data_IF_069498980538
#
_entry.id   IF_069498980538
#
_cell.length_a   1.000
_cell.length_b   1.000
_cell.length_c   1.000
_cell.angle_alpha   90.00
_cell.angle_beta   90.00
_cell.angle_gamma   90.00
#
_symmetry.space_group_name_H-M   'P 1'
#
loop_
_entity.id
_entity.type
_entity.pdbx_description
1 polymer ?
#
# COMPACT_ATOMS: atom_id res chain seq x y z
N UNK A 1 17.25 1.99 17.21
CA UNK A 1 16.83 2.51 15.66
C UNK A 1 16.02 1.84 15.30
N UNK A 2 14.87 1.83 14.55
CA UNK A 2 14.08 0.44 13.81
C UNK A 2 15.18 0.33 12.66
N UNK A 3 15.13 -0.16 11.68
CA UNK A 3 15.68 0.21 10.18
C UNK A 3 14.43 0.50 9.06
N UNK A 4 14.76 1.08 8.43
CA UNK A 4 13.75 1.08 7.27
C UNK A 4 12.89 0.21 6.65
N UNK A 5 11.89 0.36 6.81
CA UNK A 5 10.85 -1.76 6.85
C UNK A 5 9.94 -0.72 5.73
N UNK A 6 10.13 -1.65 4.21
CA UNK A 6 9.50 -0.92 3.03
C UNK A 6 8.26 -1.72 2.60
N UNK A 7 7.44 -1.44 2.30
CA UNK A 7 6.07 -2.01 2.19
C UNK A 7 6.56 -2.62 0.78
N UNK A 8 6.13 -4.06 -0.11
CA UNK A 8 6.29 -4.61 -1.05
C UNK A 8 4.98 -3.71 -1.68
N UNK A 9 4.90 -4.07 -3.06
CA UNK A 9 3.23 -3.82 -3.87
C UNK A 9 2.63 -4.70 -3.60
N UNK A 10 2.84 -6.48 -3.17
CA UNK A 10 2.00 -7.62 -3.00
C UNK A 10 0.97 -6.57 -1.53
N UNK A 11 1.95 -7.07 -0.47
CA UNK A 11 1.52 -6.71 0.82
C UNK A 11 0.44 -5.59 0.71
N UNK A 12 0.48 -4.69 -0.13
CA UNK A 12 0.23 -3.17 -0.55
C UNK A 12 -1.32 -3.53 -1.46
N UNK A 13 -1.39 -4.40 -2.85
CA UNK A 13 -2.29 -4.83 -3.04
C UNK A 13 -3.37 -5.70 -2.01
N UNK A 14 -3.19 -6.48 -0.97
CA UNK A 14 -3.41 -7.59 -0.43
C UNK A 14 -4.43 -6.81 0.65
N UNK A 15 -3.54 -6.04 0.61
CA UNK A 15 -4.00 -4.69 1.87
C UNK A 15 -5.19 -3.98 1.23
N UNK A 16 -5.09 -3.26 0.10
CA UNK A 16 -6.33 -2.97 -0.32
C UNK A 16 -7.42 -4.06 -1.08
N UNK A 17 -7.39 -4.90 -0.93
CA UNK A 17 -8.54 -6.24 -1.37
C UNK A 17 -9.18 -6.72 0.09
N UNK A 18 -8.67 -5.80 1.25
CA UNK A 18 -8.95 -5.86 2.60
C UNK A 18 -8.72 -7.36 3.35
N UNK A 19 -7.50 -8.20 2.81
CA UNK A 19 -7.46 -9.54 3.45
C UNK A 19 -7.19 -9.19 4.93
N UNK A 20 -7.91 -9.82 5.36
CA UNK A 20 -7.67 -9.84 7.25
C UNK A 20 -6.27 -9.85 7.90
N UNK A 21 -5.36 -11.02 7.49
CA UNK A 21 -4.21 -11.32 8.05
C UNK A 21 -3.53 -9.90 7.62
N UNK A 22 -3.25 -9.72 6.36
CA UNK A 22 -2.36 -8.56 6.11
C UNK A 22 -2.45 -7.22 6.55
N UNK A 23 -4.28 -6.84 7.10
CA UNK A 23 -4.74 -6.15 7.36
C UNK A 23 -4.36 -6.04 8.98
N UNK A 24 -4.22 -7.42 9.54
CA UNK A 24 -3.64 -6.93 11.40
C UNK A 24 -2.25 -7.04 11.48
N UNK A 25 -1.54 -7.01 10.39
CA UNK A 25 0.05 -7.19 10.12
C UNK A 25 0.58 -5.62 10.01
N UNK A 26 -0.47 -4.82 9.31
CA UNK A 26 -0.54 -3.67 8.67
C UNK A 26 -0.75 -2.97 10.08
N UNK A 27 -1.87 -3.16 10.89
CA UNK A 27 -1.75 -2.40 12.05
C UNK A 27 -0.48 -2.45 13.16
N UNK A 28 -0.11 -3.88 12.93
CA UNK A 28 1.04 -4.00 13.72
C UNK A 28 2.20 -3.29 13.26
N UNK A 29 2.69 -3.23 12.22
CA UNK A 29 3.53 -2.53 11.20
C UNK A 29 3.70 -1.11 11.41
N UNK A 30 2.02 -0.52 11.51
CA UNK A 30 1.45 1.23 12.00
C UNK A 30 1.98 1.28 13.16
N UNK A 31 1.74 0.45 14.32
CA UNK A 31 2.05 0.71 15.77
C UNK A 31 3.72 0.98 16.17
N UNK A 32 4.39 0.54 14.93
CA UNK A 32 5.84 0.40 15.42
C UNK A 32 6.28 1.76 14.62
N UNK A 33 5.87 1.72 13.41
CA UNK A 33 6.69 2.82 12.11
C UNK A 33 5.87 4.05 11.85
N UNK A 34 4.46 4.22 12.60
CA UNK A 34 3.57 5.54 12.30
C UNK A 34 2.98 5.26 10.91
N UNK A 35 3.78 5.39 10.06
CA UNK A 35 3.56 5.61 8.82
C UNK A 35 3.84 4.35 7.68
N UNK A 36 3.07 4.12 6.83
CA UNK A 36 3.46 3.08 5.74
C UNK A 36 4.55 3.80 4.79
N UNK A 37 5.52 2.97 4.44
CA UNK A 37 6.73 3.75 3.83
C UNK A 37 6.41 2.70 2.63
N UNK A 38 6.68 2.72 1.13
CA UNK A 38 6.46 2.34 0.04
C UNK A 38 7.68 3.49 -0.73
N UNK A 39 7.71 2.11 -1.65
CA UNK A 39 8.76 3.01 -3.01
C UNK A 39 8.21 3.73 -4.43
N UNK A 40 8.79 4.71 -4.75
CA UNK A 40 8.20 5.16 -5.68
C UNK A 40 7.62 4.15 -7.31
N UNK A 41 8.89 3.06 -7.44
CA UNK A 41 8.27 2.10 -7.80
C UNK A 41 6.95 1.26 -7.76
N UNK A 42 7.05 1.21 -6.06
CA UNK A 42 5.30 0.54 -5.88
C UNK A 42 4.56 1.31 -6.36
N UNK A 43 4.85 2.70 -5.95
CA UNK A 43 3.97 3.45 -6.13
C UNK A 43 2.92 3.38 -7.39
N UNK A 44 4.38 3.48 -8.64
CA UNK A 44 4.20 3.14 -9.90
C UNK A 44 2.94 1.78 -10.48
N UNK A 45 3.90 1.14 -10.02
CA UNK A 45 2.71 -0.20 -10.00
C UNK A 45 1.66 -0.46 -9.46
N UNK A 46 1.18 0.19 -8.52
CA UNK A 46 -0.10 0.26 -8.49
C UNK A 46 -0.97 1.26 -9.20
N UNK A 47 -0.40 2.07 -9.15
CA UNK A 47 -1.24 3.06 -10.32
C UNK A 47 -1.45 2.37 -11.99
N UNK A 48 -0.44 1.59 -12.49
CA UNK A 48 -0.37 1.40 -13.55
C UNK A 48 -1.96 0.07 -13.65
N UNK A 49 -1.60 -0.94 -12.63
CA UNK A 49 -2.24 -1.55 -12.12
C UNK A 49 -3.81 -1.20 -12.32
N UNK A 50 -3.84 -0.16 -11.44
CA UNK A 50 -5.60 0.78 -11.62
C UNK A 50 -5.85 1.35 -12.55
N UNK A 51 -4.97 1.98 -13.52
CA UNK A 51 -5.35 2.49 -14.86
C UNK A 51 -5.06 1.12 -15.92
N UNK A 52 -4.47 0.29 -15.83
CA UNK A 52 -5.04 -1.09 -16.66
C UNK A 52 -6.28 -1.65 -16.67
N UNK A 53 -7.00 -1.84 -15.07
CA UNK A 53 -7.90 -2.00 -14.70
C UNK A 53 -9.42 -0.99 -14.50
N UNK A 54 -9.45 0.34 -15.43
CA UNK A 54 -10.00 1.43 -15.66
C UNK A 54 -10.42 2.10 -13.93
N UNK A 55 -9.86 1.47 -13.20
CA UNK A 55 -10.38 1.86 -11.91
C UNK A 55 -10.21 3.68 -11.33
N UNK A 56 -10.99 4.01 -11.88
CA UNK A 56 -10.38 5.51 -11.51
C UNK A 56 -10.32 5.96 -10.36
N UNK A 57 -11.59 5.75 -9.76
CA UNK A 57 -12.27 5.87 -8.53
C UNK A 57 -10.96 5.78 -7.24
N UNK A 58 -10.51 4.41 -7.83
CA UNK A 58 -9.25 3.97 -6.50
C UNK A 58 -7.75 4.73 -6.71
N UNK A 59 -7.78 5.60 -8.55
CA UNK A 59 -6.48 6.17 -8.66
C UNK A 59 -7.12 7.79 -7.95
N UNK A 60 -7.79 8.15 -8.19
CA UNK A 60 -8.50 9.21 -7.06
C UNK A 60 -7.97 8.99 -5.53
N UNK A 61 -8.63 8.05 -5.13
CA UNK A 61 -8.67 8.02 -3.98
C UNK A 61 -6.97 7.73 -3.57
N UNK A 62 -5.74 6.41 -4.05
CA UNK A 62 -4.68 6.60 -4.09
C UNK A 62 -3.80 7.91 -4.20
N UNK A 63 -4.41 8.81 -5.14
CA UNK A 63 -3.74 10.34 -5.02
C UNK A 63 -3.83 11.42 -3.89
N UNK A 64 -5.13 11.28 -3.34
CA UNK A 64 -5.33 12.25 -2.27
C UNK A 64 -5.25 11.79 -1.03
N UNK A 65 -4.42 10.72 -0.68
CA UNK A 65 -3.32 10.88 0.59
C UNK A 65 -1.68 11.24 0.26
#
# INVERSE_FOLDING_TARGET
MHQPSLLDTDILSELFKGNSSVKARASEYLSEHRCFTISHIAQYEILKGLKAKNAQRQVDAFILF
#
